data_IF_004958017845
#
_entry.id   IF_004958017845
#
_cell.length_a   1.000
_cell.length_b   1.000
_cell.length_c   1.000
_cell.angle_alpha   90.00
_cell.angle_beta   90.00
_cell.angle_gamma   90.00
#
_symmetry.space_group_name_H-M   'P 1'
#
loop_
_entity.id
_entity.type
_entity.pdbx_description
1 polymer ?
#
# COMPACT_ATOMS: atom_id res chain seq x y z
N UNK A 1 -9.04 4.05 14.55
CA UNK A 1 -8.34 3.15 13.97
C UNK A 1 -8.89 3.56 12.30
N UNK A 2 -9.87 3.97 11.96
CA UNK A 2 -10.66 4.01 10.73
C UNK A 2 -10.79 5.67 10.61
N UNK A 3 -10.76 6.46 9.37
CA UNK A 3 -10.80 7.68 8.63
C UNK A 3 -12.47 8.10 9.00
N UNK A 4 -13.08 8.90 9.59
CA UNK A 4 -14.58 9.35 9.33
C UNK A 4 -15.21 9.67 8.33
N UNK A 5 -14.45 10.12 7.31
CA UNK A 5 -14.74 10.80 5.96
C UNK A 5 -14.32 10.08 4.66
N UNK A 6 -13.45 9.09 5.46
CA UNK A 6 -13.12 7.72 4.23
C UNK A 6 -12.77 6.36 4.35
N UNK A 7 -13.34 5.76 3.52
CA UNK A 7 -13.52 4.09 3.60
C UNK A 7 -12.35 3.09 4.61
N UNK A 8 -11.07 3.98 4.34
CA UNK A 8 -9.60 3.85 5.01
C UNK A 8 -9.95 3.40 6.12
N UNK A 9 -8.64 2.65 6.46
CA UNK A 9 -8.42 2.87 8.39
C UNK A 9 -7.24 3.89 8.30
N UNK A 10 -7.23 4.74 9.12
CA UNK A 10 -5.81 5.35 9.32
C UNK A 10 -4.47 4.92 9.24
N UNK A 11 -3.54 5.90 9.29
CA UNK A 11 -2.03 5.28 9.10
C UNK A 11 -1.96 4.44 10.86
N UNK A 12 -2.33 4.71 11.63
CA UNK A 12 -2.16 4.29 12.81
C UNK A 12 -3.02 2.89 13.22
N UNK A 13 -4.22 2.94 12.84
CA UNK A 13 -5.38 1.43 12.38
C UNK A 13 -4.50 0.55 11.28
N UNK A 14 -3.62 1.28 10.22
CA UNK A 14 -2.78 0.16 9.62
C UNK A 14 -1.29 -0.10 9.98
N UNK A 15 -1.22 0.62 11.11
CA UNK A 15 0.15 0.12 12.78
C UNK A 15 -0.08 -1.14 13.11
N UNK A 16 -1.67 -1.04 13.85
CA UNK A 16 -1.96 -2.07 14.27
C UNK A 16 -2.60 -3.29 13.82
N UNK A 17 -2.46 -3.18 12.06
CA UNK A 17 -3.02 -4.16 11.34
C UNK A 17 -2.14 -4.84 11.01
N UNK A 18 -0.83 -4.41 10.80
CA UNK A 18 1.05 -4.27 10.83
C UNK A 18 1.44 -5.62 12.17
N UNK A 19 0.86 -4.75 13.19
CA UNK A 19 1.75 -5.77 14.58
C UNK A 19 0.53 -7.38 14.65
N UNK A 20 -1.01 -7.11 13.87
CA UNK A 20 -1.73 -8.43 13.79
C UNK A 20 -1.19 -9.46 13.09
N UNK A 21 -0.37 -9.20 11.66
CA UNK A 21 -0.05 -9.35 10.93
C UNK A 21 1.77 -10.22 11.42
N UNK A 22 2.39 -9.37 11.87
CA UNK A 22 3.71 -9.68 12.12
C UNK A 22 3.18 -10.76 12.89
N UNK A 23 2.13 -10.68 14.07
CA UNK A 23 2.47 -12.07 15.07
C UNK A 23 2.03 -13.09 13.95
N UNK A 24 1.10 -13.03 13.32
CA UNK A 24 0.70 -14.29 12.34
C UNK A 24 1.41 -14.77 11.26
N UNK A 25 2.80 -14.56 11.22
CA UNK A 25 3.98 -14.52 10.41
C UNK A 25 5.07 -15.11 11.02
N UNK A 26 5.29 -14.83 12.72
CA UNK A 26 6.08 -15.04 13.56
C UNK A 26 6.95 -13.53 13.34
N UNK A 27 6.57 -12.83 13.07
CA UNK A 27 7.81 -11.54 12.69
C UNK A 27 7.70 -10.68 14.23
N UNK A 28 8.64 -10.08 14.60
CA UNK A 28 8.69 -9.07 15.52
C UNK A 28 8.50 -7.38 15.01
N UNK A 29 7.42 -6.90 15.47
CA UNK A 29 6.93 -5.89 14.79
C UNK A 29 8.00 -4.92 15.56
N UNK A 30 8.21 -3.16 14.56
CA UNK A 30 8.97 -2.68 14.97
C UNK A 30 8.15 -1.79 16.05
N UNK A 31 8.40 -1.29 17.06
CA UNK A 31 7.82 -0.02 17.99
C UNK A 31 7.22 1.06 16.92
N UNK A 32 6.54 1.76 17.36
CA UNK A 32 5.48 2.66 16.75
C UNK A 32 6.64 3.81 17.13
N UNK A 33 7.18 3.89 18.15
CA UNK A 33 7.89 4.96 17.78
C UNK A 33 9.43 5.02 17.99
N UNK A 34 9.59 4.41 17.08
CA UNK A 34 10.52 4.58 15.69
C UNK A 34 10.64 4.66 14.73
N UNK A 35 9.72 4.70 14.37
CA UNK A 35 9.07 5.62 13.02
C UNK A 35 8.79 7.08 13.14
N UNK A 36 9.71 8.05 12.16
CA UNK A 36 9.40 9.06 12.21
C UNK A 36 8.14 9.47 11.97
N UNK A 37 6.89 10.33 12.62
CA UNK A 37 5.76 10.56 12.50
C UNK A 37 5.81 11.72 12.08
N UNK A 38 4.87 12.33 11.17
CA UNK A 38 4.55 13.61 10.63
C UNK A 38 2.58 13.54 10.45
N UNK A 39 2.56 14.87 10.86
CA UNK A 39 1.24 15.26 10.66
C UNK A 39 1.26 16.38 8.92
N UNK A 40 0.52 15.29 8.15
CA UNK A 40 1.02 15.98 6.66
C UNK A 40 -0.44 16.93 6.46
N UNK A 41 -1.54 16.60 6.74
CA UNK A 41 -2.73 16.98 6.19
C UNK A 41 -3.86 17.02 7.46
N UNK A 42 -4.60 18.06 7.82
CA UNK A 42 -5.55 17.97 8.95
C UNK A 42 -6.38 18.38 8.16
N UNK A 43 -6.98 18.57 6.86
CA UNK A 43 -8.32 18.68 5.71
C UNK A 43 -8.38 17.84 5.14
N UNK A 44 -8.20 16.40 5.30
CA UNK A 44 -8.33 15.14 4.76
C UNK A 44 -9.89 14.81 4.72
N UNK A 45 -10.82 15.28 3.29
CA UNK A 45 -12.36 14.47 3.36
C UNK A 45 -11.79 13.57 2.18
N UNK A 46 -12.59 12.32 2.31
CA UNK A 46 -12.12 11.14 1.78
C UNK A 46 -13.26 10.68 0.87
N UNK A 47 -13.79 9.66 0.52
CA UNK A 47 -14.61 8.81 -0.26
C UNK A 47 -16.16 9.17 0.46
N UNK A 48 -16.10 8.70 1.66
CA UNK A 48 -17.35 8.70 2.13
C UNK A 48 -18.00 9.94 2.31
N UNK A 49 -16.89 10.94 2.53
CA UNK A 49 -17.48 12.67 2.68
C UNK A 49 -18.23 12.77 1.17
N UNK A 50 -17.77 12.56 0.39
CA UNK A 50 -17.70 12.39 -0.98
C UNK A 50 -19.05 11.93 -1.36
N UNK A 51 -19.28 10.71 -1.22
CA UNK A 51 -20.81 10.44 -1.70
C UNK A 51 -21.92 10.38 -0.95
N UNK A 52 -21.58 10.74 0.74
CA UNK A 52 -22.68 10.33 1.47
C UNK A 52 -23.43 11.42 1.40
N UNK A 53 -23.17 13.18 0.89
CA UNK A 53 -23.88 13.84 0.85
C UNK A 53 -23.72 15.12 2.26
N UNK A 54 -23.45 14.50 3.33
CA UNK A 54 -23.26 14.50 4.50
C UNK A 54 -22.04 16.18 4.89
N UNK A 55 -22.29 17.14 5.18
CA UNK A 55 -21.37 18.37 5.20
C UNK A 55 -20.56 18.69 6.65
N UNK A 56 -21.31 18.54 7.43
CA UNK A 56 -20.94 18.94 8.66
C UNK A 56 -20.38 18.32 10.02
N UNK A 57 -19.82 16.99 9.09
CA UNK A 57 -18.56 16.20 9.72
C UNK A 57 -17.00 16.91 9.80
N UNK A 58 -16.39 16.94 10.78
CA UNK A 58 -14.83 17.83 11.05
C UNK A 58 -14.12 16.80 9.64
N UNK A 59 -12.80 17.17 9.05
CA UNK A 59 -12.02 16.66 8.25
C UNK A 59 -11.43 16.20 9.17
N UNK A 60 -10.47 14.39 8.58
CA UNK A 60 -9.79 13.57 9.40
C UNK A 60 -8.32 14.39 9.23
N UNK A 61 -7.38 13.39 9.63
CA UNK A 61 -5.83 13.77 9.85
C UNK A 61 -4.98 12.66 9.06
N UNK A 62 -3.91 12.86 8.01
CA UNK A 62 -3.44 12.23 7.78
C UNK A 62 -2.07 12.22 8.41
N UNK A 63 -1.90 11.32 9.19
CA UNK A 63 -0.49 10.77 9.81
C UNK A 63 0.77 10.29 8.75
N UNK A 64 1.90 10.93 8.99
CA UNK A 64 2.68 9.28 7.84
C UNK A 64 3.80 9.01 8.98
N UNK A 65 4.18 7.70 8.73
CA UNK A 65 5.44 7.39 9.64
C UNK A 65 6.05 6.76 8.82
N UNK A 66 7.57 7.67 8.93
CA UNK A 66 8.41 6.98 7.49
C UNK A 66 9.56 5.70 8.77
N UNK A 67 9.74 5.12 7.76
CA UNK A 67 10.52 4.05 8.31
C UNK A 67 12.35 4.57 8.06
N UNK A 68 13.52 4.15 8.20
CA UNK A 68 14.30 4.34 8.08
C UNK A 68 14.80 4.98 6.39
N UNK A 69 15.58 5.63 6.19
CA UNK A 69 16.29 5.70 5.05
C UNK A 69 16.41 4.36 3.84
N UNK A 70 16.98 4.56 2.29
CA UNK A 70 16.84 3.60 1.81
C UNK A 70 15.82 3.05 1.58
N UNK A 71 14.59 3.11 1.14
CA UNK A 71 13.51 2.88 0.52
C UNK A 71 13.42 3.34 -1.10
N UNK A 72 13.02 2.55 -1.98
CA UNK A 72 13.00 3.32 -3.19
C UNK A 72 11.47 2.21 -3.55
N UNK A 73 10.43 2.86 -4.10
CA UNK A 73 9.30 2.63 -4.99
C UNK A 73 9.58 2.63 -6.80
N UNK A 74 9.44 1.55 -7.42
CA UNK A 74 8.84 1.58 -8.66
C UNK A 74 7.81 1.48 -8.80
N UNK A 75 6.82 2.39 -9.99
CA UNK A 75 5.79 0.87 -10.34
C UNK A 75 6.33 0.47 -12.29
N UNK A 76 5.35 -0.72 -12.46
CA UNK A 76 5.74 -0.99 -13.37
C UNK A 76 4.51 -1.30 -13.95
N UNK A 77 4.19 -0.54 -15.86
CA UNK A 77 3.07 -0.21 -16.34
C UNK A 77 3.62 -1.20 -17.85
N UNK A 78 2.46 -0.92 -18.80
CA UNK A 78 3.14 -1.04 -20.19
C UNK A 78 2.80 0.53 -21.00
N UNK A 79 3.28 0.69 -22.04
CA UNK A 79 2.67 1.59 -22.49
C UNK A 79 1.62 1.36 -23.93
N UNK A 80 1.47 2.57 -25.00
CA UNK A 80 0.59 1.72 -25.44
C UNK A 80 0.67 0.73 -26.90
N UNK A 81 1.57 0.51 -26.54
CA UNK A 81 2.56 0.41 -27.56
C UNK A 81 2.93 -1.67 -26.51
N UNK A 82 2.68 -1.63 -25.74
CA UNK A 82 2.69 -3.28 -25.02
C UNK A 82 4.31 -2.77 -24.53
N UNK A 83 5.24 -2.21 -24.24
CA UNK A 83 6.32 -2.13 -23.58
C UNK A 83 6.53 -1.92 -22.37
N UNK A 84 7.46 -2.33 -21.53
CA UNK A 84 7.54 -2.49 -19.97
C UNK A 84 7.90 -0.82 -19.78
N UNK A 85 7.05 0.04 -18.91
CA UNK A 85 7.06 1.08 -18.83
C UNK A 85 7.56 0.94 -16.74
N UNK A 86 8.73 1.82 -16.38
CA UNK A 86 8.84 1.75 -15.16
C UNK A 86 9.35 3.17 -14.68
N UNK A 87 8.26 3.69 -13.76
CA UNK A 87 7.99 4.86 -13.29
C UNK A 87 8.44 4.82 -11.91
N UNK A 88 9.57 6.06 -11.21
CA UNK A 88 9.93 6.04 -10.05
C UNK A 88 8.63 6.82 -9.38
N UNK A 89 8.65 6.16 -8.56
CA UNK A 89 7.58 6.92 -7.04
C UNK A 89 7.88 6.96 -6.04
N UNK A 90 6.90 7.30 -4.80
CA UNK A 90 7.38 7.77 -3.46
C UNK A 90 6.34 7.32 -2.64
N UNK A 91 7.41 6.56 -1.49
CA UNK A 91 6.16 5.66 -0.53
C UNK A 91 5.32 6.66 0.21
N UNK A 92 5.26 7.96 0.13
CA UNK A 92 4.67 9.17 0.47
C UNK A 92 4.65 10.16 -0.56
N UNK A 93 3.79 10.14 -1.59
CA UNK A 93 3.72 11.20 -2.59
C UNK A 93 2.84 12.24 -1.99
N UNK A 94 3.49 13.64 -1.41
CA UNK A 94 2.55 14.72 -1.13
C UNK A 94 2.45 15.71 -1.84
N UNK A 95 1.99 15.41 -3.22
CA UNK A 95 1.54 16.13 -4.38
C UNK A 95 -0.01 15.98 -4.00
N UNK A 96 0.02 14.92 -3.89
CA UNK A 96 -1.77 14.38 -3.65
C UNK A 96 -2.02 14.88 -2.54
N UNK A 97 -1.54 16.00 -1.57
CA UNK A 97 -1.86 16.28 -0.49
C UNK A 97 -3.24 17.74 -1.34
N UNK A 98 -2.31 18.19 -2.64
CA UNK A 98 -3.34 19.56 -2.80
C UNK A 98 -4.36 18.82 -3.94
N UNK A 99 -4.70 17.92 -3.91
CA UNK A 99 -5.59 17.12 -4.77
C UNK A 99 -6.83 16.95 -3.83
N UNK A 100 -7.97 16.10 -4.43
CA UNK A 100 -9.13 15.75 -4.12
C UNK A 100 -8.87 14.60 -3.53
N UNK A 101 -8.19 13.49 -3.80
CA UNK A 101 -8.12 12.19 -3.68
C UNK A 101 -7.22 12.35 -2.81
N UNK A 102 -6.91 12.38 -1.68
CA UNK A 102 -5.49 12.85 -0.50
C UNK A 102 -4.55 11.46 -0.41
N UNK A 103 -5.67 10.48 -0.39
CA UNK A 103 -5.08 9.29 0.21
C UNK A 103 -3.92 8.33 -0.76
N UNK A 104 -4.53 9.02 -2.26
CA UNK A 104 -3.38 8.28 -2.84
C UNK A 104 -1.86 8.77 -2.69
N UNK A 105 -1.74 9.65 -1.83
CA UNK A 105 -0.38 9.81 -0.76
C UNK A 105 0.31 9.02 -0.56
N UNK A 106 -0.20 7.85 -0.13
CA UNK A 106 0.39 6.28 -0.17
C UNK A 106 0.61 5.50 -1.41
N UNK A 107 1.85 5.57 -1.73
CA UNK A 107 2.54 4.91 -2.67
C UNK A 107 2.11 5.47 -4.27
N UNK A 108 1.88 6.88 -4.32
CA UNK A 108 1.23 7.48 -5.43
C UNK A 108 -0.32 7.16 -6.20
N UNK A 109 -0.88 6.51 -5.27
CA UNK A 109 -1.92 5.67 -5.84
C UNK A 109 -2.08 4.03 -6.26
N UNK A 110 -3.41 3.50 -7.07
CA UNK A 110 -3.85 2.66 -7.43
C UNK A 110 -2.79 1.90 -8.69
N UNK A 111 -1.98 1.07 -8.63
CA UNK A 111 -0.99 0.46 -9.82
C UNK A 111 -0.67 -0.91 -9.92
N UNK A 112 -0.83 -1.37 -10.99
CA UNK A 112 -1.39 -2.89 -11.53
C UNK A 112 0.09 -3.33 -10.72
N UNK A 113 1.56 -2.75 -10.69
CA UNK A 113 2.63 -3.88 -10.56
C UNK A 113 3.59 -2.49 -9.86
N UNK A 114 3.52 -2.38 -8.36
CA UNK A 114 4.51 -1.77 -7.66
C UNK A 114 6.01 -2.90 -7.22
N UNK A 115 6.79 -2.09 -6.99
CA UNK A 115 8.42 -2.89 -6.30
C UNK A 115 8.32 -1.50 -5.38
N UNK A 116 8.68 -2.25 -3.91
CA UNK A 116 9.12 -1.18 -2.42
C UNK A 116 10.41 -1.93 -3.00
N UNK A 117 11.65 -1.51 -2.53
CA UNK A 117 12.71 -2.18 -2.22
C UNK A 117 13.34 -1.25 -1.17
N UNK A 118 13.77 -2.32 -0.11
CA UNK A 118 14.69 -1.65 1.27
C UNK A 118 16.12 -2.01 0.69
N UNK A 119 17.37 -0.99 0.14
CA UNK A 119 18.53 -1.11 -0.09
C UNK A 119 19.40 -1.36 1.30
N UNK A 120 18.42 -1.23 2.39
CA UNK A 120 19.15 -1.66 3.90
C UNK A 120 19.42 -3.13 4.29
N UNK A 121 18.69 -4.20 3.65
CA UNK A 121 18.29 -5.45 4.22
C UNK A 121 18.24 -6.13 3.32
N UNK A 122 19.24 -6.16 2.10
CA UNK A 122 19.06 -6.84 0.46
C UNK A 122 18.72 -8.18 0.79
N UNK A 123 19.53 -9.00 1.85
CA UNK A 123 19.21 -10.51 2.01
C UNK A 123 17.77 -10.99 2.73
N UNK A 124 17.23 -10.03 3.22
CA UNK A 124 15.76 -10.28 3.57
C UNK A 124 14.86 -11.27 2.52
N UNK A 125 13.73 -11.51 3.13
CA UNK A 125 12.94 -12.22 1.84
C UNK A 125 12.23 -11.36 1.49
N UNK A 126 11.66 -11.68 0.16
CA UNK A 126 10.48 -10.98 -1.04
C UNK A 126 9.46 -11.12 -0.68
N UNK A 127 8.57 -10.26 -0.47
CA UNK A 127 6.86 -10.27 -0.06
C UNK A 127 6.25 -10.44 -1.05
N UNK A 128 5.11 -11.05 -1.86
CA UNK A 128 4.26 -10.44 -2.58
C UNK A 128 2.68 -10.15 -2.02
N UNK A 129 2.02 -9.21 -2.01
CA UNK A 129 0.83 -8.27 -1.84
C UNK A 129 -0.07 -8.42 -2.95
N UNK A 130 -0.99 -8.99 -2.99
CA UNK A 130 -2.05 -9.46 -3.78
C UNK A 130 -3.29 -8.23 -3.08
N UNK A 131 -3.08 -6.96 -3.82
CA UNK A 131 -3.88 -5.91 -2.59
C UNK A 131 -5.13 -5.25 -3.45
N UNK A 132 -5.87 -4.55 -2.61
CA UNK A 132 -6.65 -3.13 -3.04
C UNK A 132 -5.80 -2.01 -2.37
N UNK A 133 -6.63 -0.87 -2.15
CA UNK A 133 -5.93 0.44 -1.69
C UNK A 133 -6.01 0.16 -0.16
N UNK A 134 -6.34 -0.90 0.59
CA UNK A 134 -5.61 -1.18 1.89
C UNK A 134 -4.48 -1.39 2.59
N UNK A 135 -3.53 -1.99 1.85
CA UNK A 135 -2.21 -2.04 1.98
C UNK A 135 -1.51 -0.99 1.80
N UNK A 136 -2.03 0.38 0.98
CA UNK A 136 -0.60 1.36 0.56
C UNK A 136 -0.43 1.91 1.55
N UNK A 137 -1.09 2.27 3.27
CA UNK A 137 -0.79 2.65 4.01
C UNK A 137 -0.32 1.75 5.31
N UNK A 138 -0.23 0.21 4.48
CA UNK A 138 0.48 -0.47 5.60
C UNK A 138 1.87 -0.77 5.31
N UNK A 139 1.87 -1.14 4.13
CA UNK A 139 3.26 -0.74 3.24
C UNK A 139 4.31 -0.61 4.18
N UNK A 140 4.51 1.07 4.30
CA UNK A 140 6.04 1.69 4.73
C UNK A 140 6.16 1.01 5.88
N UNK A 141 5.45 -0.09 6.72
CA UNK A 141 5.46 -0.84 8.30
C UNK A 141 6.17 -1.73 7.96
N UNK A 142 5.86 -2.60 6.62
CA UNK A 142 6.58 -4.04 6.18
C UNK A 142 7.76 -3.69 5.90
N UNK A 143 8.25 -2.81 5.29
CA UNK A 143 9.35 -2.19 4.40
C UNK A 143 11.04 -2.77 5.94
N UNK A 144 10.74 -2.40 6.64
CA UNK A 144 12.09 -2.83 7.64
C UNK A 144 12.39 -4.66 7.46
N UNK A 145 11.29 -5.33 7.40
CA UNK A 145 11.25 -7.22 7.28
C UNK A 145 11.51 -7.51 5.93
N UNK A 146 11.22 -7.09 4.75
CA UNK A 146 11.48 -7.90 3.88
C UNK A 146 12.55 -7.14 2.28
N UNK A 147 13.68 -7.32 1.62
CA UNK A 147 14.44 -6.62 0.82
C UNK A 147 13.45 -6.39 -0.19
N UNK A 148 12.32 -6.77 -0.89
CA UNK A 148 11.02 -6.12 -2.14
C UNK A 148 10.08 -6.75 -1.00
N UNK A 149 9.12 -5.43 -1.33
CA UNK A 149 7.51 -5.99 -1.70
C UNK A 149 6.87 -5.42 -2.63
N UNK A 150 6.64 -6.54 -3.37
CA UNK A 150 6.12 -6.32 -4.68
C UNK A 150 4.41 -6.43 -4.32
N UNK A 151 3.74 -5.42 -5.26
CA UNK A 151 2.58 -4.97 -4.70
C UNK A 151 1.55 -5.09 -6.30
N UNK A 152 0.92 -6.24 -6.58
CA UNK A 152 -0.37 -6.48 -7.44
C UNK A 152 -1.72 -6.44 -7.24
N UNK A 153 -2.16 -5.47 -8.20
CA UNK A 153 -3.75 -5.48 -7.77
C UNK A 153 -4.40 -6.08 -9.07
N UNK A 154 -4.88 -7.11 -8.67
CA UNK A 154 -5.65 -8.17 -9.77
C UNK A 154 -6.56 -7.16 -10.83
N UNK A 155 -7.21 -5.65 -10.37
CA UNK A 155 -8.19 -4.87 -11.24
C UNK A 155 -7.55 -4.13 -12.19
N UNK A 156 -6.08 -3.93 -12.37
CA UNK A 156 -5.33 -3.70 -13.54
C UNK A 156 -4.04 -5.13 -13.66
N UNK A 157 -3.71 -5.67 -12.95
CA UNK A 157 -2.62 -6.50 -13.32
C UNK A 157 -3.85 -7.78 -14.37
N UNK A 158 -3.17 -7.59 -15.44
CA UNK A 158 -3.83 -9.37 -15.79
C UNK A 158 -2.81 -10.42 -16.81
N UNK A 159 -1.43 -10.43 -15.80
CA UNK A 159 -0.72 -11.28 -16.41
C UNK A 159 -0.65 -12.99 -15.08
N UNK A 160 -0.43 -13.65 -15.26
CA UNK A 160 -0.13 -14.71 -14.33
C UNK A 160 0.45 -14.15 -13.14
N UNK A 161 -0.20 -14.47 -11.95
CA UNK A 161 0.73 -14.45 -10.90
C UNK A 161 1.48 -15.22 -10.59
N UNK A 162 1.22 -16.49 -10.96
CA UNK A 162 2.08 -17.95 -10.49
C UNK A 162 3.58 -17.81 -11.16
N UNK A 163 3.11 -17.33 -12.45
CA UNK A 163 4.70 -17.21 -13.11
C UNK A 163 5.30 -15.88 -13.14
N UNK A 164 4.71 -14.95 -12.38
CA UNK A 164 5.24 -13.84 -11.77
C UNK A 164 6.23 -14.17 -10.33
N UNK A 165 5.80 -14.77 -9.68
CA UNK A 165 6.09 -15.28 -8.07
C UNK A 165 7.47 -16.29 -8.49
N UNK A 166 7.61 -17.20 -9.47
CA UNK A 166 8.57 -18.21 -10.18
C UNK A 166 9.86 -17.15 -10.88
N UNK A 167 9.32 -16.58 -11.40
CA UNK A 167 10.30 -15.26 -12.40
C UNK A 167 11.14 -14.10 -11.19
N UNK A 168 10.22 -13.87 -10.17
CA UNK A 168 11.12 -12.74 -9.53
C UNK A 168 11.44 -13.77 -7.98
N UNK A 169 11.18 -14.81 -7.70
CA UNK A 169 12.23 -15.33 -6.54
C UNK A 169 11.21 -15.11 -5.22
N UNK A 170 9.64 -14.72 -5.54
CA UNK A 170 9.02 -14.41 -3.82
C UNK A 170 9.20 -15.32 -2.80
N UNK A 171 9.11 -15.35 -1.63
CA UNK A 171 9.49 -16.21 -0.67
C UNK A 171 8.13 -15.85 -0.07
N UNK A 172 7.35 -15.88 -0.04
CA UNK A 172 6.07 -15.12 1.10
C UNK A 172 5.06 -13.88 0.12
N UNK A 173 3.52 -14.62 0.63
CA UNK A 173 2.74 -13.92 -0.57
C UNK A 173 1.44 -14.18 0.76
N UNK A 174 1.13 -12.51 0.43
CA UNK A 174 -0.22 -12.30 1.38
C UNK A 174 -1.23 -11.89 0.29
N UNK A 175 -2.47 -12.18 0.56
CA UNK A 175 -3.44 -11.33 0.04
C UNK A 175 -4.22 -10.07 1.44
N UNK A 176 -4.23 -9.12 0.92
CA UNK A 176 -5.01 -8.18 1.40
C UNK A 176 -5.59 -7.00 1.33
N UNK A 177 -6.89 -7.22 1.35
CA UNK A 177 -7.45 -6.50 0.70
C UNK A 177 -8.94 -5.96 1.44
N UNK A 178 -9.80 -5.10 1.27
CA UNK A 178 -10.85 -4.32 2.40
C UNK A 178 -12.11 -5.85 2.41
N UNK A 179 -13.26 -5.94 2.36
CA UNK A 179 -14.08 -6.85 2.95
C UNK A 179 -14.80 -6.95 1.53
N UNK A 180 -15.25 -5.52 1.82
CA UNK A 180 -16.29 -5.47 0.07
C UNK A 180 -15.52 -5.95 -0.96
N UNK A 181 -14.54 -5.18 -0.91
CA UNK A 181 -13.82 -6.06 -2.48
C UNK A 181 -12.99 -7.00 -2.88
N UNK A 182 -12.70 -7.81 -1.75
CA UNK A 182 -12.78 -8.81 -1.46
C UNK A 182 -13.60 -10.03 -1.92
N UNK A 183 -15.30 -9.76 -1.58
CA UNK A 183 -16.26 -10.27 -1.69
C UNK A 183 -16.62 -10.20 -3.27
N UNK A 184 -16.26 -8.63 -4.09
CA UNK A 184 -17.12 -8.18 -5.43
C UNK A 184 -15.94 -8.47 -6.56
N UNK A 185 -14.53 -8.87 -5.90
CA UNK A 185 -13.30 -8.94 -6.92
C UNK A 185 -13.51 -10.42 -7.86
N UNK A 186 -14.03 -10.01 -9.26
CA UNK A 186 -14.00 -11.23 -10.16
C UNK A 186 -12.80 -11.55 -10.47
N UNK A 187 -11.74 -10.70 -10.46
CA UNK A 187 -10.56 -10.76 -10.53
C UNK A 187 -9.41 -12.12 -10.48
N UNK A 188 -9.50 -12.27 -9.20
CA UNK A 188 -8.79 -13.28 -8.62
C UNK A 188 -8.48 -14.74 -9.06
N UNK A 189 -9.39 -15.26 -10.69
CA UNK A 189 -8.72 -15.92 -11.68
C UNK A 189 -7.49 -15.47 -11.77
N UNK A 190 -7.17 -14.36 -11.58
CA UNK A 190 -5.48 -14.10 -12.87
C UNK A 190 -4.48 -14.70 -11.27
N UNK A 191 -4.65 -15.40 -10.35
CA UNK A 191 -3.38 -16.05 -9.17
C UNK A 191 -3.05 -17.40 -9.71
N UNK A 192 -3.85 -17.94 -10.88
CA UNK A 192 -3.06 -19.27 -11.97
C UNK A 192 -1.66 -19.17 -12.75
#
# INVERSE_FOLDING_TARGET
>A
IFYRTDHHWTSLGAYYGYTALCQAMGLTPVPLEQYDKTTVSESFYGTVFSSSGVRWVRPDRIDTYVPEDGITVVSHTYDAKGNPVEEPRQLYDESYLTVKDQYSMFLGGNQSLGVVTNTNNPDAPKLLIIRDSYADSLVPFLTPHFSEIHLIDLRYYKLSVSEYVQRNGIDEALVLYSVPNFTSDSNLVWLK
#
